data_IF_471282380444
#
_entry.id   IF_471282380444
#
_cell.length_a   1.000
_cell.length_b   1.000
_cell.length_c   1.000
_cell.angle_alpha   90.00
_cell.angle_beta   90.00
_cell.angle_gamma   90.00
#
_symmetry.space_group_name_H-M   'P 1'
#
loop_
_entity.id
_entity.type
_entity.pdbx_description
1 polymer ?
#
# COMPACT_ATOMS: atom_id res chain seq x y z
N UNK A 1 -35.81 -34.65 -30.80
CA UNK A 1 -34.50 -33.64 -31.07
C UNK A 1 -35.17 -32.48 -30.33
N UNK A 2 -34.33 -32.14 -29.40
CA UNK A 2 -35.08 -30.40 -28.90
C UNK A 2 -33.42 -30.23 -28.18
N UNK A 3 -32.40 -29.38 -28.98
CA UNK A 3 -31.39 -28.84 -29.16
C UNK A 3 -31.14 -28.36 -27.55
N UNK A 4 -30.77 -28.34 -26.32
CA UNK A 4 -30.02 -27.58 -25.72
C UNK A 4 -29.04 -26.40 -26.49
N UNK A 5 -29.80 -25.37 -26.37
CA UNK A 5 -28.98 -23.98 -26.59
C UNK A 5 -28.74 -23.69 -25.17
N UNK A 6 -27.87 -24.90 -24.82
CA UNK A 6 -26.53 -23.89 -23.24
C UNK A 6 -26.14 -22.59 -23.62
N UNK A 7 -26.95 -21.51 -24.02
CA UNK A 7 -26.34 -20.33 -24.16
C UNK A 7 -25.82 -20.13 -22.55
N UNK A 8 -24.33 -20.51 -22.47
CA UNK A 8 -23.58 -20.13 -21.19
C UNK A 8 -23.47 -18.83 -21.47
N UNK A 9 -24.12 -18.00 -20.73
CA UNK A 9 -23.99 -16.43 -20.64
C UNK A 9 -22.82 -16.58 -19.65
N UNK A 10 -21.56 -16.24 -20.52
CA UNK A 10 -20.58 -15.71 -19.99
C UNK A 10 -21.00 -14.57 -19.18
N UNK A 11 -21.33 -14.63 -17.40
CA UNK A 11 -21.00 -13.79 -16.18
C UNK A 11 -20.54 -12.70 -17.04
N UNK A 12 -20.78 -11.65 -17.67
CA UNK A 12 -20.31 -10.59 -17.86
C UNK A 12 -19.98 -9.69 -16.40
N UNK A 13 -19.08 -10.20 -15.90
CA UNK A 13 -18.45 -9.78 -14.69
C UNK A 13 -18.23 -8.43 -14.51
N UNK A 14 -19.17 -7.38 -14.01
CA UNK A 14 -19.68 -6.34 -13.59
C UNK A 14 -18.04 -5.39 -13.55
N UNK A 15 -17.68 -4.84 -14.94
CA UNK A 15 -16.53 -4.28 -14.44
C UNK A 15 -16.78 -3.21 -13.29
N UNK A 16 -17.51 -2.96 -12.90
CA UNK A 16 -17.68 -2.15 -11.38
C UNK A 16 -16.46 -2.99 -10.06
N UNK A 17 -16.33 -4.22 -10.27
CA UNK A 17 -15.31 -4.82 -9.97
C UNK A 17 -13.69 -4.40 -9.21
N UNK A 18 -13.46 -3.91 -10.36
CA UNK A 18 -12.10 -3.43 -10.59
C UNK A 18 -12.32 -1.71 -10.08
N UNK A 19 -12.71 -1.02 -9.85
CA UNK A 19 -12.83 0.42 -9.70
C UNK A 19 -14.41 0.24 -8.61
N UNK A 20 -13.72 0.93 -7.69
CA UNK A 20 -14.89 1.03 -6.44
C UNK A 20 -15.66 2.32 -6.70
N UNK A 21 -14.85 3.61 -7.34
CA UNK A 21 -15.62 4.60 -7.49
C UNK A 21 -16.84 4.49 -8.77
N UNK A 22 -17.29 3.72 -9.12
CA UNK A 22 -18.52 3.20 -10.10
C UNK A 22 -19.40 3.52 -8.97
N UNK A 23 -19.45 3.01 -7.98
CA UNK A 23 -20.28 2.78 -6.29
C UNK A 23 -20.85 4.35 -6.11
N UNK A 24 -19.84 5.11 -6.41
CA UNK A 24 -20.11 6.79 -6.04
C UNK A 24 -20.81 7.42 -7.56
N UNK A 25 -21.96 8.49 -6.81
CA UNK A 25 -22.08 9.17 -7.89
C UNK A 25 -21.50 9.67 -8.80
N UNK A 26 -21.92 9.13 -10.45
CA UNK A 26 -20.86 9.71 -11.50
C UNK A 26 -20.26 11.35 -11.37
N UNK A 27 -21.48 11.99 -10.73
CA UNK A 27 -21.63 13.43 -10.60
C UNK A 27 -20.62 14.30 -10.16
N UNK A 28 -20.46 13.05 -8.80
CA UNK A 28 -18.98 13.47 -7.78
C UNK A 28 -18.03 12.61 -7.47
N UNK A 29 -17.72 11.59 -8.15
CA UNK A 29 -16.53 10.59 -8.48
C UNK A 29 -15.40 11.11 -8.91
N UNK A 30 -15.38 11.93 -9.74
CA UNK A 30 -14.03 12.31 -10.72
C UNK A 30 -13.51 13.00 -9.29
N UNK A 31 -14.30 14.27 -9.10
CA UNK A 31 -13.62 15.50 -8.31
C UNK A 31 -13.42 14.89 -7.01
N UNK A 32 -14.31 13.87 -6.52
CA UNK A 32 -13.26 12.59 -4.80
C UNK A 32 -12.53 12.29 -5.38
N UNK A 33 -12.36 11.69 -6.32
CA UNK A 33 -10.99 10.72 -6.92
C UNK A 33 -9.27 11.55 -6.90
N UNK A 34 -9.81 12.76 -7.39
CA UNK A 34 -8.88 14.08 -7.43
C UNK A 34 -8.25 14.39 -6.10
N UNK A 35 -9.63 14.67 -5.19
CA UNK A 35 -9.20 15.17 -3.74
C UNK A 35 -8.17 13.95 -3.14
N UNK A 36 -9.02 12.69 -3.24
CA UNK A 36 -8.29 11.40 -2.23
C UNK A 36 -7.04 11.22 -3.16
N UNK A 37 -6.87 11.22 -4.08
CA UNK A 37 -5.56 11.14 -4.48
C UNK A 37 -4.50 12.18 -4.03
N UNK A 38 -5.00 13.60 -4.81
CA UNK A 38 -3.93 14.63 -4.07
C UNK A 38 -3.32 14.97 -2.49
N UNK A 39 -4.55 14.49 -1.47
CA UNK A 39 -4.67 14.72 -0.98
C UNK A 39 -2.91 12.59 -0.22
N UNK A 40 -3.87 12.07 -0.40
CA UNK A 40 -3.02 10.96 -0.26
C UNK A 40 -1.58 10.79 -0.95
N UNK A 41 -1.00 11.25 -1.92
CA UNK A 41 0.13 11.58 -2.74
C UNK A 41 0.74 12.38 -1.63
N UNK A 42 0.32 13.61 -1.53
CA UNK A 42 1.23 14.76 -0.93
C UNK A 42 1.09 14.08 0.11
N UNK A 43 0.41 13.68 1.49
CA UNK A 43 0.76 13.01 2.27
C UNK A 43 2.09 12.21 2.25
N UNK A 44 1.81 11.00 1.35
CA UNK A 44 2.64 9.84 1.23
C UNK A 44 3.92 10.85 0.52
N UNK A 45 4.28 11.23 0.12
CA UNK A 45 5.71 12.07 -0.48
C UNK A 45 6.06 12.98 0.72
N UNK A 46 5.14 13.72 1.27
CA UNK A 46 5.80 14.32 2.65
C UNK A 46 6.69 13.52 3.60
N UNK A 47 5.69 12.25 4.08
CA UNK A 47 6.44 11.19 4.67
C UNK A 47 7.91 10.57 4.36
N UNK A 48 7.81 10.07 2.96
CA UNK A 48 8.84 10.03 2.28
C UNK A 48 10.26 10.78 2.56
N UNK A 49 9.77 12.00 2.76
CA UNK A 49 10.73 12.92 2.32
C UNK A 49 11.29 13.31 4.15
N UNK A 50 10.55 13.12 4.76
CA UNK A 50 10.90 12.94 6.55
C UNK A 50 11.44 11.93 6.39
N UNK A 51 11.87 10.56 6.19
CA UNK A 51 12.73 9.99 6.32
C UNK A 51 13.56 9.66 5.46
N UNK A 52 13.60 10.24 4.36
CA UNK A 52 14.68 10.68 3.67
C UNK A 52 15.56 11.31 4.46
N UNK A 53 15.26 12.36 4.52
CA UNK A 53 16.11 12.67 5.51
C UNK A 53 16.65 12.52 6.50
N UNK A 54 16.00 11.98 7.35
CA UNK A 54 16.11 11.31 8.77
C UNK A 54 17.56 9.84 8.08
N UNK A 55 16.97 9.56 6.70
CA UNK A 55 18.39 8.36 5.92
C UNK A 55 19.19 9.44 5.94
N UNK A 56 19.70 10.60 5.47
CA UNK A 56 20.94 10.94 5.01
C UNK A 56 21.48 11.66 6.01
N UNK A 57 20.72 11.48 7.37
CA UNK A 57 21.70 11.71 8.59
C UNK A 57 22.35 10.29 9.49
N UNK A 58 21.23 9.45 9.12
CA UNK A 58 21.61 8.14 10.15
C UNK A 58 22.44 7.13 9.30
N UNK A 59 22.70 7.15 7.90
CA UNK A 59 23.62 6.47 6.94
C UNK A 59 22.99 4.88 6.96
N UNK A 60 22.24 4.30 7.73
CA UNK A 60 21.51 3.18 7.60
C UNK A 60 21.40 2.51 6.51
N UNK A 61 21.61 2.03 5.63
CA UNK A 61 20.80 1.22 4.32
C UNK A 61 19.61 0.53 4.32
N UNK A 62 18.79 -0.14 5.60
CA UNK A 62 17.81 -0.66 6.06
C UNK A 62 16.94 0.64 6.40
N UNK A 63 17.46 1.94 6.60
CA UNK A 63 16.22 2.83 6.87
C UNK A 63 15.61 3.01 5.61
N UNK A 64 16.55 3.13 4.16
CA UNK A 64 16.10 3.81 2.63
C UNK A 64 14.64 2.85 2.63
N UNK A 65 14.36 1.56 3.00
CA UNK A 65 12.85 0.66 2.69
C UNK A 65 11.71 2.24 2.96
N UNK A 66 12.35 2.43 3.97
CA UNK A 66 10.74 3.56 4.47
C UNK A 66 10.48 4.64 3.52
N UNK A 67 11.30 5.17 3.18
CA UNK A 67 11.38 6.43 2.35
C UNK A 67 11.10 6.41 0.61
N UNK A 68 11.97 5.04 0.16
CA UNK A 68 11.06 4.10 -1.11
C UNK A 68 9.51 3.80 -1.06
N UNK A 69 9.23 2.93 0.14
CA UNK A 69 8.14 2.16 0.11
C UNK A 69 6.98 3.73 0.71
N UNK A 70 6.95 4.38 0.92
CA UNK A 70 5.73 5.65 1.11
C UNK A 70 6.15 6.22 -0.44
N UNK A 71 7.19 6.90 -1.36
CA UNK A 71 7.21 7.18 -2.55
C UNK A 71 6.29 6.01 -3.47
N UNK A 72 6.74 4.66 -3.08
CA UNK A 72 6.51 3.83 -4.20
C UNK A 72 4.45 3.94 -3.83
N UNK A 73 3.89 3.70 -2.49
CA UNK A 73 2.63 4.27 -2.03
C UNK A 73 1.97 5.34 -2.67
N UNK A 74 2.80 6.73 -2.36
CA UNK A 74 2.24 8.32 -3.69
C UNK A 74 2.44 7.49 -5.17
N UNK A 75 3.15 6.65 -5.76
CA UNK A 75 3.08 6.90 -7.33
C UNK A 75 1.91 5.26 -7.67
N UNK A 76 1.39 4.43 -6.13
CA UNK A 76 0.56 3.68 -6.73
C UNK A 76 -1.02 5.15 -6.64
N UNK A 77 -1.11 5.68 -5.73
CA UNK A 77 -1.97 6.65 -5.97
C UNK A 77 -2.28 7.25 -6.99
N UNK A 78 -1.53 7.71 -7.58
CA UNK A 78 -0.98 8.19 -9.43
C UNK A 78 -1.92 7.50 -9.92
N UNK A 79 -1.52 5.91 -10.10
CA UNK A 79 -1.81 4.92 -11.03
C UNK A 79 -3.91 4.76 -10.52
N UNK A 80 -4.05 4.90 -9.31
CA UNK A 80 -5.64 5.02 -9.07
C UNK A 80 -6.28 5.57 -9.96
N UNK A 81 -5.82 6.95 -9.88
CA UNK A 81 -6.59 8.35 -10.86
C UNK A 81 -5.91 7.81 -11.88
N UNK A 82 -5.13 7.68 -12.59
CA UNK A 82 -4.50 6.69 -14.30
C UNK A 82 -5.80 5.98 -14.55
N UNK A 83 -5.81 4.82 -13.62
CA UNK A 83 -7.02 3.65 -14.15
C UNK A 83 -8.14 4.24 -14.03
N UNK A 84 -8.78 5.83 -13.35
CA UNK A 84 -9.99 6.07 -13.30
C UNK A 84 -10.30 6.96 -14.94
N UNK A 85 -9.14 7.74 -15.06
CA UNK A 85 -9.33 8.60 -16.52
C UNK A 85 -9.23 7.54 -17.41
N UNK A 86 -8.67 6.59 -17.53
CA UNK A 86 -8.69 5.07 -18.63
C UNK A 86 -9.72 4.05 -18.88
N UNK A 87 -10.71 4.50 -17.82
CA UNK A 87 -11.66 3.50 -17.45
C UNK A 87 -12.44 3.12 -18.52
N UNK A 88 -12.53 3.93 -20.07
CA UNK A 88 -13.00 3.34 -21.01
C UNK A 88 -12.11 2.56 -22.07
N UNK A 89 -10.94 2.32 -21.85
CA UNK A 89 -9.88 1.65 -22.59
C UNK A 89 -9.90 0.35 -22.00
N UNK A 90 -10.29 -0.48 -22.74
CA UNK A 90 -10.11 -2.12 -22.43
C UNK A 90 -8.46 -2.49 -21.95
N UNK A 91 -7.46 -1.99 -22.28
CA UNK A 91 -5.89 -2.09 -21.86
C UNK A 91 -5.12 -1.03 -21.50
N UNK A 92 -5.53 0.02 -21.17
CA UNK A 92 -4.78 0.77 -19.99
C UNK A 92 -5.43 0.92 -18.80
N UNK A 93 -6.99 0.91 -18.72
CA UNK A 93 -7.66 0.56 -17.44
C UNK A 93 -7.26 -0.42 -16.76
N UNK A 94 -6.89 -1.79 -17.00
CA UNK A 94 -6.30 -3.27 -16.35
C UNK A 94 -5.01 -2.48 -16.23
N UNK A 95 -4.34 -2.28 -17.10
CA UNK A 95 -2.92 -1.74 -17.08
C UNK A 95 -2.74 -1.24 -15.91
N UNK A 96 -3.30 0.14 -15.37
CA UNK A 96 -2.80 0.39 -14.31
C UNK A 96 -3.60 0.51 -13.29
N UNK A 97 -4.49 -0.21 -13.12
CA UNK A 97 -5.30 -0.66 -12.01
C UNK A 97 -4.25 -1.87 -11.20
N UNK A 98 -3.69 -2.57 -12.35
CA UNK A 98 -2.38 -3.46 -11.88
C UNK A 98 -1.14 -3.21 -11.17
N UNK A 99 -0.66 -2.11 -12.16
CA UNK A 99 0.33 -1.46 -11.55
C UNK A 99 0.34 -0.53 -10.47
N UNK A 100 -0.83 -0.15 -10.10
CA UNK A 100 -1.16 0.23 -8.58
C UNK A 100 -1.19 -0.79 -7.80
N UNK A 101 -1.99 -1.70 -8.19
CA UNK A 101 -2.18 -3.10 -7.23
C UNK A 101 -0.62 -3.63 -6.46
N UNK A 102 0.47 -3.27 -8.07
CA UNK A 102 1.41 -3.76 -7.74
C UNK A 102 2.53 -2.96 -6.79
N UNK A 103 2.80 -1.84 -7.03
CA UNK A 103 3.28 -0.58 -5.96
C UNK A 103 2.88 -0.49 -4.77
N UNK A 104 1.77 -0.66 -4.62
CA UNK A 104 0.97 -0.70 -3.01
C UNK A 104 1.52 -1.99 -2.01
N UNK A 105 1.28 -3.12 -2.69
CA UNK A 105 1.78 -4.38 -1.87
C UNK A 105 3.89 -4.29 -2.14
N UNK A 106 4.33 -3.89 -3.36
CA UNK A 106 5.59 -3.42 -2.60
C UNK A 106 6.16 -2.16 -1.68
N UNK A 107 5.69 -1.25 -1.94
CA UNK A 107 5.42 -0.22 -0.67
C UNK A 107 5.31 -1.04 0.78
N UNK A 108 4.43 -1.25 0.78
CA UNK A 108 4.23 -2.16 2.36
C UNK A 108 5.11 -3.06 2.53
N UNK A 109 5.88 -3.92 1.44
CA UNK A 109 6.63 -5.12 1.81
C UNK A 109 7.80 -4.45 2.20
N UNK A 110 8.44 -3.16 1.40
CA UNK A 110 9.90 -2.35 1.51
C UNK A 110 9.28 -1.82 3.11
N UNK A 111 8.43 -1.42 3.83
CA UNK A 111 8.41 -1.09 4.81
C UNK A 111 8.84 -1.89 5.77
N UNK A 112 7.78 -2.91 5.43
CA UNK A 112 8.08 -4.16 6.79
C UNK A 112 9.13 -5.10 6.77
N UNK A 113 9.98 -4.66 5.37
CA UNK A 113 11.70 -5.42 5.17
C UNK A 113 12.58 -3.87 6.32
N UNK A 114 12.46 -2.90 5.97
CA UNK A 114 12.56 -1.91 6.78
C UNK A 114 12.53 -2.03 8.34
N UNK A 115 11.65 -2.80 8.91
CA UNK A 115 11.33 -2.94 10.50
C UNK A 115 11.63 -4.30 10.94
N UNK A 116 12.01 -5.33 9.66
CA UNK A 116 12.49 -6.65 9.70
C UNK A 116 14.07 -6.27 10.31
N UNK A 117 14.63 -5.73 9.62
CA UNK A 117 16.62 -5.80 9.64
C UNK A 117 16.54 -4.67 11.16
N UNK A 118 15.82 -3.30 11.28
CA UNK A 118 15.80 -3.41 12.36
C UNK A 118 15.28 -3.81 13.77
N UNK A 119 14.75 -4.99 13.61
CA UNK A 119 14.39 -5.88 14.64
C UNK A 119 15.80 -6.64 15.07
N UNK A 120 16.27 -7.54 13.65
CA UNK A 120 17.36 -8.02 13.92
C UNK A 120 18.52 -7.61 14.08
N UNK A 121 18.85 -6.12 14.02
CA UNK A 121 20.24 -5.69 14.94
C UNK A 121 19.93 -5.52 15.76
N UNK A 122 18.92 -5.78 16.79
CA UNK A 122 18.61 -5.89 18.32
C UNK A 122 18.64 -7.16 19.00
N UNK A 123 18.75 -7.71 18.42
CA UNK A 123 18.52 -9.59 18.53
C UNK A 123 19.43 -10.29 18.95
N UNK A 124 20.85 -10.51 17.67
CA UNK A 124 21.75 -10.69 18.20
C UNK A 124 23.05 -10.98 17.72
N UNK A 125 24.14 -10.59 17.84
CA UNK A 125 25.43 -10.97 17.55
C UNK A 125 25.58 -12.63 17.10
N UNK A 126 25.82 -12.70 15.50
CA UNK A 126 26.06 -14.29 15.44
C UNK A 126 25.35 -14.00 13.36
N UNK A 127 26.31 -14.19 12.26
CA UNK A 127 26.12 -14.23 10.99
C UNK A 127 25.72 -15.17 10.91
N UNK A 128 24.58 -15.93 11.14
CA UNK A 128 23.97 -17.02 10.17
C UNK A 128 22.65 -16.81 9.50
N UNK A 129 22.86 -16.25 8.27
CA UNK A 129 21.72 -15.82 7.25
C UNK A 129 20.86 -17.45 7.68
N UNK A 130 20.15 -16.83 7.99
CA UNK A 130 18.77 -18.06 8.40
C UNK A 130 18.21 -18.15 7.28
N UNK A 131 17.72 -19.39 6.79
CA UNK A 131 16.86 -19.54 5.88
C UNK A 131 15.15 -18.50 5.62
N UNK A 132 14.93 -18.38 6.97
CA UNK A 132 14.08 -17.26 7.05
C UNK A 132 14.10 -15.92 6.84
N UNK A 133 15.62 -15.54 6.73
CA UNK A 133 16.17 -13.74 6.41
C UNK A 133 16.08 -14.35 4.85
N UNK A 134 16.27 -15.37 4.09
CA UNK A 134 16.24 -15.15 2.96
C UNK A 134 14.90 -15.27 2.44
N UNK A 135 14.21 -15.84 2.85
CA UNK A 135 12.81 -15.85 2.51
C UNK A 135 12.07 -14.49 3.01
N UNK A 136 12.60 -13.75 3.45
CA UNK A 136 11.24 -12.92 4.28
C UNK A 136 12.03 -11.41 3.15
N UNK A 137 13.16 -11.65 2.95
CA UNK A 137 13.79 -10.51 1.80
C UNK A 137 13.23 -10.80 0.27
N UNK A 138 13.23 -12.66 -0.01
CA UNK A 138 12.82 -12.30 -1.43
C UNK A 138 11.64 -12.77 -1.39
N UNK A 139 10.53 -12.62 -0.19
CA UNK A 139 9.13 -12.72 -0.38
C UNK A 139 8.79 -11.34 -1.16
N UNK A 140 9.16 -9.96 -0.88
CA UNK A 140 8.86 -9.01 -1.31
C UNK A 140 9.44 -9.30 -3.06
N UNK A 141 10.29 -9.39 -3.21
CA UNK A 141 10.71 -9.78 -4.67
C UNK A 141 10.01 -10.96 -5.82
N UNK A 142 9.54 -11.86 -4.94
CA UNK A 142 8.84 -12.91 -5.58
C UNK A 142 7.22 -12.09 -5.87
N UNK A 143 7.09 -12.07 -4.88
CA UNK A 143 5.73 -10.48 -5.15
C UNK A 143 5.63 -9.90 -5.52
N UNK A 144 6.87 -8.92 -6.46
CA UNK A 144 7.02 -8.35 -7.54
C UNK A 144 6.88 -9.01 -8.41
N UNK A 145 7.66 -10.04 -8.84
CA UNK A 145 7.90 -10.51 -10.11
C UNK A 145 6.39 -11.40 -10.21
N UNK A 146 5.36 -11.78 -9.60
CA UNK A 146 4.26 -12.48 -9.79
C UNK A 146 3.20 -11.42 -10.52
N UNK A 147 3.04 -10.51 -9.99
CA UNK A 147 2.25 -9.41 -10.76
C UNK A 147 2.87 -8.91 -11.98
N UNK A 148 4.16 -8.80 -11.82
CA UNK A 148 4.32 -8.34 -13.46
C UNK A 148 4.60 -9.80 -14.45
N UNK A 149 4.83 -10.89 -13.86
CA UNK A 149 4.55 -12.11 -15.20
C UNK A 149 3.30 -12.60 -15.35
N UNK A 150 2.34 -12.35 -14.53
CA UNK A 150 1.19 -13.37 -14.57
C UNK A 150 0.22 -12.55 -15.93
N UNK A 151 0.41 -10.79 -15.68
CA UNK A 151 -0.58 -10.33 -16.97
C UNK A 151 0.48 -9.78 -18.10
N UNK A 152 1.89 -10.05 -18.15
CA UNK A 152 2.73 -10.08 -19.42
C UNK A 152 2.62 -11.47 -20.09
N UNK A 153 2.20 -12.36 -19.29
CA UNK A 153 1.77 -13.62 -19.71
C UNK A 153 0.43 -13.66 -20.57
N UNK A 154 -0.22 -13.10 -20.07
CA UNK A 154 -1.59 -12.87 -20.32
C UNK A 154 -1.88 -12.26 -21.36
N UNK A 155 -0.91 -11.42 -21.33
CA UNK A 155 -0.97 -10.52 -22.87
C UNK A 155 -0.26 -10.87 -24.30
N UNK A 156 0.83 -11.86 -23.74
CA UNK A 156 1.53 -12.31 -24.59
C UNK A 156 0.46 -13.88 -25.39
N UNK A 157 -0.01 -14.52 -24.24
CA UNK A 157 -1.12 -15.63 -24.95
C UNK A 157 -2.75 -15.42 -25.19
N UNK A 158 -2.87 -13.95 -25.11
CA UNK A 158 -4.43 -13.53 -25.34
C UNK A 158 -4.41 -11.68 -25.27
N UNK A 159 -5.03 -11.73 -26.67
CA UNK A 159 -4.66 -9.65 -26.76
C UNK A 159 -5.69 -9.26 -25.96
N UNK A 160 -6.19 -10.02 -25.11
CA UNK A 160 -6.98 -9.16 -23.77
C UNK A 160 -6.96 -9.44 -22.48
N UNK A 161 -7.10 -8.50 -21.38
CA UNK A 161 -6.64 -8.73 -19.94
C UNK A 161 -8.17 -9.64 -19.64
N UNK A 162 -7.46 -10.64 -19.06
CA UNK A 162 -8.72 -11.60 -18.24
C UNK A 162 -9.18 -10.86 -16.88
N UNK A 163 -10.37 -10.23 -17.00
CA UNK A 163 -10.84 -9.21 -15.90
C UNK A 163 -11.38 -9.94 -14.47
N UNK A 164 -11.81 -10.65 -14.66
CA UNK A 164 -12.21 -12.06 -13.44
C UNK A 164 -11.20 -12.32 -12.16
N UNK A 165 -9.86 -12.83 -13.59
CA UNK A 165 -8.23 -12.90 -13.09
C UNK A 165 -7.93 -11.77 -12.12
N UNK A 166 -7.91 -10.99 -12.62
CA UNK A 166 -7.50 -9.88 -12.21
C UNK A 166 -8.13 -9.07 -11.11
N UNK A 167 -9.63 -9.30 -10.85
CA UNK A 167 -10.46 -9.12 -9.67
C UNK A 167 -10.00 -10.07 -8.33
N UNK A 168 -9.55 -11.61 -8.94
CA UNK A 168 -9.06 -12.50 -8.38
C UNK A 168 -7.54 -12.18 -7.56
N UNK A 169 -7.01 -11.75 -8.15
CA UNK A 169 -5.97 -11.36 -7.75
C UNK A 169 -5.45 -10.48 -7.20
N UNK A 170 -6.50 -9.51 -7.19
CA UNK A 170 -6.67 -7.71 -6.64
C UNK A 170 -7.08 -7.78 -5.16
N UNK A 171 -8.13 -9.37 -4.95
CA UNK A 171 -8.64 -9.47 -3.56
C UNK A 171 -6.97 -10.42 -2.73
N UNK A 172 -6.25 -11.29 -3.54
CA UNK A 172 -5.52 -12.14 -2.90
C UNK A 172 -4.20 -11.12 -2.13
N UNK A 173 -4.06 -10.11 -2.81
CA UNK A 173 -2.78 -9.03 -3.04
C UNK A 173 -3.78 -8.25 -1.59
N UNK A 174 -4.69 -7.48 -1.47
CA UNK A 174 -5.67 -6.91 -0.70
C UNK A 174 -4.89 -8.10 0.66
N UNK A 175 -5.42 -9.43 1.05
CA UNK A 175 -5.11 -9.95 2.07
C UNK A 175 -3.30 -10.18 2.41
N UNK A 176 -2.59 -10.15 0.87
CA UNK A 176 -1.35 -10.03 1.65
C UNK A 176 -0.86 -8.69 2.57
N UNK A 177 -1.37 -7.73 1.79
CA UNK A 177 -0.59 -6.42 2.20
C UNK A 177 -1.39 -6.17 3.92
N UNK A 178 -2.84 -6.79 3.87
CA UNK A 178 -3.18 -7.41 5.35
C UNK A 178 -1.96 -8.15 6.35
N UNK A 179 -1.83 -9.10 5.67
CA UNK A 179 -0.84 -9.53 6.85
C UNK A 179 0.84 -8.60 6.57
N UNK A 180 1.15 -7.95 6.08
CA UNK A 180 2.44 -7.05 5.59
C UNK A 180 2.11 -6.05 6.93
N UNK A 181 1.03 -5.56 6.88
CA UNK A 181 0.63 -4.34 7.64
C UNK A 181 0.89 -5.35 9.08
N UNK A 182 -0.27 -6.15 9.19
CA UNK A 182 -0.27 -6.62 10.37
C UNK A 182 1.20 -7.60 10.74
N UNK A 183 1.90 -7.72 10.31
CA UNK A 183 3.44 -7.96 10.93
C UNK A 183 4.66 -6.87 11.38
N UNK A 184 3.62 -5.20 10.51
CA UNK A 184 4.20 -4.21 10.28
C UNK A 184 3.55 -3.51 11.91
N UNK A 185 2.89 -3.71 12.16
CA UNK A 185 2.10 -2.99 13.32
C UNK A 185 2.82 -3.75 14.50
N UNK A 186 2.46 -5.36 14.51
CA UNK A 186 3.39 -5.90 15.58
C UNK A 186 4.60 -5.48 15.86
N UNK A 187 5.80 -5.70 14.96
CA UNK A 187 6.86 -5.03 15.21
C UNK A 187 7.04 -3.64 15.85
N UNK A 188 6.32 -2.62 15.33
CA UNK A 188 6.35 -1.61 16.02
C UNK A 188 5.64 -1.40 17.33
N UNK A 189 4.71 -2.08 17.58
CA UNK A 189 4.16 -2.11 19.26
C UNK A 189 4.99 -2.95 19.95
N UNK A 190 6.13 -4.33 19.16
CA UNK A 190 7.24 -4.38 20.18
C UNK A 190 8.23 -3.33 20.47
N UNK A 191 8.59 -2.69 19.33
CA UNK A 191 9.33 -1.35 19.48
C UNK A 191 9.27 -0.64 20.35
N UNK A 192 7.84 -0.30 20.67
CA UNK A 192 7.06 0.97 21.69
C UNK A 192 6.84 0.47 22.90
N UNK A 193 7.26 -0.94 23.57
CA UNK A 193 6.75 -1.49 24.90
C UNK A 193 8.54 -1.38 24.96
N UNK A 194 9.19 -1.63 24.24
CA UNK A 194 10.95 -1.69 24.47
C UNK A 194 11.02 -0.50 25.21
N UNK A 195 10.72 0.34 24.00
CA UNK A 195 11.36 2.13 24.62
C UNK A 195 10.39 2.79 25.17
N UNK A 196 9.34 2.39 26.21
CA UNK A 196 8.41 2.60 27.16
C UNK A 196 8.08 3.90 27.16
N UNK A 197 7.75 4.56 25.54
CA UNK A 197 7.24 5.93 25.45
C UNK A 197 6.20 6.32 25.02
N UNK A 198 5.06 6.45 26.03
CA UNK A 198 3.50 6.70 25.10
C UNK A 198 3.42 7.07 23.81
N UNK A 199 4.27 8.47 23.49
CA UNK A 199 4.16 9.51 22.19
C UNK A 199 4.74 8.47 21.03
N UNK A 200 4.93 7.39 21.32
CA UNK A 200 5.14 6.42 20.02
C UNK A 200 4.10 5.97 19.42
N UNK A 201 2.78 5.69 20.45
CA UNK A 201 1.67 5.04 19.92
C UNK A 201 0.88 5.58 18.74
N UNK A 202 1.10 6.51 17.99
CA UNK A 202 0.76 7.03 16.77
C UNK A 202 0.98 6.30 15.90
N UNK A 203 2.28 5.57 15.66
CA UNK A 203 3.19 5.07 14.48
C UNK A 203 2.07 3.64 14.34
N UNK A 204 1.89 2.49 15.40
CA UNK A 204 0.91 1.59 15.03
C UNK A 204 -0.39 2.02 15.13
N UNK A 205 -1.07 2.95 15.33
CA UNK A 205 -1.97 3.29 15.20
C UNK A 205 -2.35 4.16 13.69
N UNK A 206 -1.32 4.63 13.25
CA UNK A 206 -1.39 4.88 12.10
C UNK A 206 -1.36 3.34 11.20
N UNK A 207 -0.34 2.98 11.02
CA UNK A 207 -0.57 1.40 10.56
C UNK A 207 -1.82 0.51 10.75
N UNK A 208 -2.41 0.73 11.84
CA UNK A 208 -4.01 0.12 11.74
C UNK A 208 -4.78 0.70 11.09
N UNK A 209 -4.89 2.28 11.13
CA UNK A 209 -5.17 2.64 9.95
C UNK A 209 -5.34 2.46 8.59
N UNK A 210 -4.14 1.97 8.05
CA UNK A 210 -4.16 1.61 6.74
C UNK A 210 -4.13 -0.03 6.61
N UNK A 211 -4.06 -0.57 8.05
CA UNK A 211 -4.56 -2.12 8.28
C UNK A 211 -6.60 -1.91 7.44
N UNK A 212 -6.82 -0.92 8.43
CA UNK A 212 -8.97 -1.10 8.21
C UNK A 212 -9.10 -0.40 6.78
N UNK A 213 -8.01 0.32 6.06
CA UNK A 213 -8.24 0.64 4.21
C UNK A 213 -8.22 -0.54 3.20
N UNK A 214 -6.98 -1.84 3.97
CA UNK A 214 -7.34 -2.99 3.52
C UNK A 214 -8.00 -3.95 3.58
N UNK A 215 -9.07 -3.98 4.98
CA UNK A 215 -9.78 -4.47 5.12
C UNK A 215 -11.04 -4.00 4.94
N UNK A 216 -11.30 -2.93 4.84
CA UNK A 216 -12.50 -1.93 3.85
C UNK A 216 -12.59 -2.09 2.55
N UNK A 217 -11.63 -2.80 2.05
CA UNK A 217 -11.74 -2.58 0.51
C UNK A 217 -12.06 -4.14 0.13
N UNK A 218 -11.10 -5.16 1.02
CA UNK A 218 -11.57 -6.21 0.87
C UNK A 218 -13.53 -6.74 1.62
N UNK A 219 -14.00 -5.76 2.13
CA UNK A 219 -15.56 -5.95 2.56
C UNK A 219 -16.54 -5.11 1.00
N UNK A 220 -15.53 -4.18 0.49
CA UNK A 220 -16.07 -3.80 -0.47
C UNK A 220 -16.40 -4.73 -1.69
N UNK A 221 -15.10 -5.59 -1.85
CA UNK A 221 -14.99 -6.78 -2.97
C UNK A 221 -16.58 -7.62 -2.75
N UNK A 222 -16.90 -8.01 -1.92
CA UNK A 222 -17.96 -9.16 -1.67
C UNK A 222 -19.34 -8.18 -0.99
N UNK A 223 -19.30 -6.72 -0.76
CA UNK A 223 -20.63 -6.33 -0.55
C UNK A 223 -20.85 -5.31 -1.69
N UNK A 224 -20.61 -5.33 -2.63
CA UNK A 224 -20.23 -3.47 -3.22
C UNK A 224 -20.69 -2.68 -2.56
N UNK A 225 -20.24 -2.04 -1.46
CA UNK A 225 -20.95 -1.24 -0.30
C UNK A 225 -20.18 -0.09 -0.87
N UNK A 226 -20.36 0.97 -0.98
CA UNK A 226 -20.32 2.44 -1.24
C UNK A 226 -19.61 2.72 -0.10
N UNK A 227 -20.28 2.36 1.38
CA UNK A 227 -19.89 3.18 2.79
C UNK A 227 -18.68 2.11 3.29
N UNK A 228 -18.23 0.97 2.52
CA UNK A 228 -16.77 0.50 2.86
C UNK A 228 -16.19 1.12 1.63
N UNK A 229 -16.05 1.56 0.60
CA UNK A 229 -15.14 2.09 -0.31
C UNK A 229 -15.01 3.65 0.25
N UNK A 230 -15.64 4.25 0.48
CA UNK A 230 -15.51 5.36 1.35
C UNK A 230 -14.91 5.61 2.78
N UNK A 231 -15.59 4.71 3.39
CA UNK A 231 -14.37 4.24 4.66
C UNK A 231 -13.45 3.48 4.93
N UNK A 232 -12.77 3.37 3.38
CA UNK A 232 -11.60 2.68 3.20
C UNK A 232 -10.40 3.81 2.81
N UNK A 233 -11.41 5.05 2.03
CA UNK A 233 -10.22 6.37 1.76
C UNK A 233 -10.16 7.13 2.97
N UNK A 234 -11.23 7.10 3.85
CA UNK A 234 -11.25 7.99 4.91
C UNK A 234 -9.97 7.35 5.93
N UNK A 235 -9.79 6.15 6.19
CA UNK A 235 -8.93 5.35 6.62
C UNK A 235 -7.51 5.77 6.23
N UNK A 236 -7.48 5.23 5.00
CA UNK A 236 -5.71 5.76 4.76
C UNK A 236 -5.48 7.30 4.38
N UNK A 237 -6.85 8.43 4.43
CA UNK A 237 -6.07 9.74 4.82
C UNK A 237 -5.88 9.84 6.12
N UNK A 238 -6.59 9.34 7.38
CA UNK A 238 -6.05 9.38 8.20
C UNK A 238 -5.24 8.95 8.63
N UNK A 239 -5.07 7.83 8.32
CA UNK A 239 -3.29 6.98 9.05
C UNK A 239 -2.07 7.95 8.05
N UNK A 240 -2.21 8.23 7.16
CA UNK A 240 -0.83 9.17 6.41
C UNK A 240 -1.63 10.35 6.92
N UNK A 241 -2.33 11.08 7.28
CA UNK A 241 -2.03 12.33 7.71
C UNK A 241 -1.58 12.10 9.44
N UNK A 242 -2.20 10.73 10.19
CA UNK A 242 -1.32 10.85 11.25
C UNK A 242 0.81 10.28 11.45
N UNK A 243 0.49 9.79 9.84
CA UNK A 243 2.06 9.69 10.06
C UNK A 243 2.38 10.68 9.83
N UNK A 244 2.04 11.82 8.92
CA UNK A 244 2.96 12.63 8.69
C UNK A 244 2.80 13.93 9.66
N UNK A 245 2.10 13.80 10.28
CA UNK A 245 2.19 14.60 11.78
C UNK A 245 2.79 14.14 13.01
N UNK A 246 3.11 13.27 13.20
CA UNK A 246 4.13 12.34 14.07
C UNK A 246 5.42 12.92 13.00
N UNK A 247 5.83 12.54 12.28
CA UNK A 247 7.68 12.31 11.74
C UNK A 247 7.60 13.99 11.88
N UNK A 248 6.29 15.43 11.32
CA UNK A 248 6.68 16.69 11.52
C UNK A 248 7.01 16.86 12.89
N UNK A 249 6.48 16.37 14.09
CA UNK A 249 6.30 16.89 15.49
C UNK A 249 7.91 16.05 15.92
N UNK A 250 8.19 15.24 15.25
CA UNK A 250 9.89 14.59 15.30
C UNK A 250 10.67 15.33 15.02
N UNK A 251 10.68 15.67 13.81
CA UNK A 251 11.71 16.54 12.85
C UNK A 251 12.07 17.97 13.47
N UNK A 252 10.57 18.71 13.92
CA UNK A 252 10.66 20.08 14.35
C UNK A 252 11.10 19.98 15.41
N UNK A 253 10.97 18.64 16.73
CA UNK A 253 11.62 19.31 18.03
C UNK A 253 13.37 18.78 17.86
N UNK A 254 13.76 18.20 16.81
CA UNK A 254 15.31 17.92 16.69
C UNK A 254 15.78 19.33 16.41
N UNK A 255 15.16 19.69 15.17
CA UNK A 255 16.12 21.52 15.04
C UNK A 255 15.97 22.24 15.89
N UNK A 256 15.14 22.20 16.51
CA UNK A 256 14.77 23.43 18.06
C UNK A 256 16.17 22.56 18.97
N UNK A 257 16.48 21.79 18.99
CA UNK A 257 17.52 20.78 19.83
C UNK A 257 18.68 21.18 19.39
N UNK A 258 18.77 21.13 17.95
CA UNK A 258 19.89 21.16 17.27
C UNK A 258 20.61 22.68 17.43
N UNK A 259 19.35 24.14 17.05
CA UNK A 259 19.67 25.66 17.36
C UNK A 259 20.02 25.48 18.85
N UNK A 260 19.01 25.46 19.50
CA UNK A 260 19.60 24.96 20.91
C UNK A 260 21.16 25.41 21.17
N UNK A 261 21.39 23.82 21.09
CA UNK A 261 22.95 23.18 20.89
C UNK A 261 24.30 24.41 20.34
N UNK A 262 23.32 24.95 19.67
CA UNK A 262 24.37 26.37 18.29
C UNK A 262 24.20 27.71 19.21
N UNK A 263 23.56 27.47 20.11
CA UNK A 263 23.25 28.89 21.03
C UNK A 263 24.25 29.33 22.16
N UNK A 264 24.69 27.60 22.51
CA UNK A 264 24.94 27.55 23.82
C UNK A 264 26.74 27.16 23.57
#
# INVERSE_FOLDING_TARGET
>A
MCGHEIIIAMAVLDPNVLNPFVLVSPAVAPALAVAITAISVSLSLMISRYFFKSYTFSGFGYLLGLPVGFAFLGASFLFELSSLMYRADPLLYPAFFWIQMSLQSEALALIALSYYYKSSDASESGKRVRARDVLVTTLPLVMVAIPFLVPTFSLASQPYFNYAGLADLSFYMRIFNMAVIGYIFKSTIASLVRAANIKLLYVPAAFALLWLEQYSLVLAYFDNSAIAFIGSAAARMAGLALFAYIMHSVTSRRKMEIEARKAA
#
